data_IF_282741675258
#
_entry.id   IF_282741675258
#
_cell.length_a   1.000
_cell.length_b   1.000
_cell.length_c   1.000
_cell.angle_alpha   90.00
_cell.angle_beta   90.00
_cell.angle_gamma   90.00
#
_symmetry.space_group_name_H-M   'P 1'
#
loop_
_entity.id
_entity.type
_entity.pdbx_description
1 polymer ?
#
# COMPACT_ATOMS: atom_id res chain seq x y z
N UNK A 1 -3.48 -9.43 -1.90
CA UNK A 1 -4.78 -9.87 -1.59
C UNK A 1 -5.09 -10.54 -3.02
N UNK A 2 -6.28 -11.54 -2.42
CA UNK A 2 -6.56 -12.19 -3.32
C UNK A 2 -7.96 -11.56 -4.40
N UNK A 3 -7.68 -11.96 -5.91
CA UNK A 3 -8.89 -11.25 -7.00
C UNK A 3 -9.97 -12.09 -6.87
N UNK A 4 -10.79 -11.29 -6.29
CA UNK A 4 -10.99 -9.55 -6.77
C UNK A 4 -10.85 -9.26 -5.38
N UNK A 5 -10.17 -8.18 -5.36
CA UNK A 5 -10.06 -7.01 -4.24
C UNK A 5 -9.79 -5.68 -4.45
N UNK A 6 -11.42 -4.78 -4.25
CA UNK A 6 -11.26 -3.19 -4.84
C UNK A 6 -10.11 -2.59 -4.56
N UNK A 7 -9.98 -2.81 -3.42
CA UNK A 7 -8.60 -2.25 -2.89
C UNK A 7 -7.53 -2.66 -3.08
N UNK A 8 -7.25 -4.03 -3.80
CA UNK A 8 -6.58 -4.88 -3.89
C UNK A 8 -4.75 -4.07 -4.32
N UNK A 9 -4.54 -2.78 -4.73
CA UNK A 9 -3.63 -2.19 -4.81
C UNK A 9 -2.80 -1.96 -3.33
N UNK A 10 -3.14 -1.40 -2.53
CA UNK A 10 -2.80 -1.04 -1.22
C UNK A 10 -1.29 -2.37 -0.54
N UNK A 11 -1.69 -3.33 -1.28
CA UNK A 11 -1.25 -4.40 -0.07
C UNK A 11 0.32 -4.74 0.06
N UNK A 12 0.78 -4.59 -1.23
CA UNK A 12 2.56 -4.39 -1.22
C UNK A 12 2.72 -3.48 -0.83
N UNK A 13 2.54 -2.04 -1.16
CA UNK A 13 2.91 -0.81 -0.90
C UNK A 13 3.02 -0.94 0.27
N UNK A 14 1.62 -1.50 1.35
CA UNK A 14 1.81 -1.61 2.72
C UNK A 14 2.91 -2.39 3.55
N UNK A 15 2.73 -3.96 3.03
CA UNK A 15 3.92 -4.58 3.28
C UNK A 15 5.06 -4.36 3.10
N UNK A 16 5.69 -4.00 1.90
CA UNK A 16 6.71 -3.45 1.73
C UNK A 16 7.51 -2.28 2.40
N UNK A 17 6.82 -1.23 2.88
CA UNK A 17 7.02 -0.41 3.57
C UNK A 17 6.98 -0.97 5.13
N UNK A 18 6.24 -1.61 5.57
CA UNK A 18 6.20 -2.36 7.31
C UNK A 18 7.44 -3.05 7.34
N UNK A 19 7.99 -3.82 6.10
CA UNK A 19 8.37 -5.21 6.03
C UNK A 19 10.38 -4.07 6.52
N UNK A 20 10.49 -3.33 5.68
CA UNK A 20 11.73 -2.28 5.66
C UNK A 20 11.52 -1.62 6.94
N UNK A 21 10.37 -1.18 7.92
CA UNK A 21 10.45 -0.47 9.01
C UNK A 21 10.39 -1.74 10.15
N UNK A 22 9.90 -2.96 9.86
CA UNK A 22 10.09 -3.39 11.14
C UNK A 22 11.46 -4.66 10.85
N UNK A 23 11.98 -3.80 9.81
CA UNK A 23 13.20 -4.67 9.59
C UNK A 23 13.61 -6.69 9.42
N UNK A 24 12.47 -6.68 8.59
CA UNK A 24 11.93 -8.46 8.18
C UNK A 24 12.94 -8.80 7.25
N UNK A 25 13.49 -9.85 7.58
CA UNK A 25 14.43 -10.09 6.62
C UNK A 25 13.96 -10.63 5.01
N UNK A 26 12.63 -10.72 4.69
CA UNK A 26 11.75 -11.28 3.37
C UNK A 26 10.26 -10.88 3.52
N UNK A 27 10.41 -10.67 2.05
CA UNK A 27 8.67 -10.84 1.81
C UNK A 27 8.83 -12.15 0.84
N UNK A 28 7.65 -13.15 1.04
CA UNK A 28 7.52 -13.90 0.42
C UNK A 28 5.99 -13.60 -0.49
N UNK A 29 5.53 -13.83 -2.00
CA UNK A 29 4.57 -13.74 -2.35
C UNK A 29 4.01 -14.81 -2.69
N UNK A 30 2.58 -15.33 -2.52
CA UNK A 30 2.58 -16.58 -2.54
C UNK A 30 2.26 -17.61 -3.80
N UNK A 31 2.18 -16.95 -4.72
CA UNK A 31 2.59 -17.19 -6.31
C UNK A 31 2.38 -16.55 -7.46
N UNK A 32 3.21 -16.24 -8.19
CA UNK A 32 3.66 -15.96 -9.47
C UNK A 32 2.35 -16.31 -10.58
N UNK A 33 1.87 -17.62 -10.36
CA UNK A 33 1.33 -18.43 -11.43
C UNK A 33 1.05 -19.92 -10.83
N UNK A 34 0.09 -20.44 -11.14
CA UNK A 34 -0.49 -21.79 -10.69
C UNK A 34 -0.77 -22.41 -12.46
N UNK A 35 -0.21 -22.09 -13.34
CA UNK A 35 -0.30 -22.62 -14.30
C UNK A 35 0.84 -22.15 -15.52
N UNK A 36 1.07 -22.87 -16.37
CA UNK A 36 2.51 -23.13 -17.09
C UNK A 36 2.12 -22.09 -18.51
N UNK A 37 1.08 -21.28 -17.88
CA UNK A 37 0.99 -19.39 -18.83
C UNK A 37 1.51 -18.56 -17.87
N UNK A 38 2.14 -18.16 -18.16
CA UNK A 38 3.34 -17.34 -17.56
C UNK A 38 2.86 -15.17 -17.54
N UNK A 39 2.30 -15.15 -18.71
CA UNK A 39 1.79 -13.94 -19.12
C UNK A 39 0.81 -14.03 -19.85
N UNK A 40 -0.28 -13.25 -19.43
CA UNK A 40 -1.78 -13.08 -19.58
C UNK A 40 -2.52 -11.77 -19.26
N UNK A 41 -3.31 -11.34 -20.23
CA UNK A 41 -3.79 -10.42 -20.62
C UNK A 41 -4.94 -9.74 -19.11
N UNK A 42 -5.28 -10.89 -18.65
CA UNK A 42 -6.63 -11.23 -17.29
C UNK A 42 -5.81 -11.29 -16.05
N UNK A 43 -6.08 -11.35 -14.84
CA UNK A 43 -6.26 -12.04 -14.05
C UNK A 43 -6.98 -13.22 -13.75
N UNK A 44 -6.44 -14.61 -13.90
CA UNK A 44 -6.76 -15.87 -14.13
C UNK A 44 -7.11 -17.01 -13.13
N UNK A 45 -6.45 -16.09 -12.03
CA UNK A 45 -6.75 -16.87 -10.30
C UNK A 45 -6.93 -15.88 -9.55
N UNK A 46 -7.73 -15.85 -8.11
CA UNK A 46 -7.60 -15.42 -6.89
C UNK A 46 -6.60 -15.34 -6.26
N UNK A 47 -5.36 -16.18 -6.30
CA UNK A 47 -3.74 -15.86 -6.11
C UNK A 47 -2.73 -16.17 -6.62
N UNK A 48 -3.52 -15.89 -8.07
CA UNK A 48 -2.03 -15.09 -9.25
C UNK A 48 -1.55 -14.00 -8.85
N UNK A 49 -0.52 -13.55 -9.15
CA UNK A 49 -0.03 -12.23 -9.22
C UNK A 49 0.25 -11.76 -10.94
N UNK A 50 0.45 -12.77 -11.77
CA UNK A 50 0.41 -12.59 -12.86
C UNK A 50 -0.73 -11.64 -13.57
N UNK A 51 -0.23 -10.93 -14.38
CA UNK A 51 -1.68 -10.16 -14.92
C UNK A 51 -2.68 -9.44 -14.45
N UNK A 52 -2.08 -9.16 -12.93
CA UNK A 52 -2.71 -8.39 -11.85
C UNK A 52 -1.92 -7.12 -11.84
N UNK A 53 -2.28 -6.33 -12.81
CA UNK A 53 -1.23 -4.74 -13.13
C UNK A 53 -1.75 -3.93 -11.46
N UNK A 54 -2.50 -4.04 -11.07
CA UNK A 54 -2.65 -3.07 -9.61
C UNK A 54 -1.51 -3.62 -8.21
N UNK A 55 -1.48 -4.64 -8.35
CA UNK A 55 -0.33 -5.63 -7.85
C UNK A 55 0.87 -5.26 -7.81
N UNK A 56 1.21 -5.55 -9.56
CA UNK A 56 2.64 -5.40 -9.92
C UNK A 56 3.24 -4.11 -10.74
N UNK A 57 2.35 -2.47 -10.67
CA UNK A 57 2.71 -1.59 -10.97
C UNK A 57 3.25 -0.53 -9.84
N UNK A 58 3.11 -1.17 -8.69
CA UNK A 58 3.60 -0.52 -7.71
C UNK A 58 5.07 -0.92 -7.22
N UNK A 59 5.62 -2.44 -7.76
CA UNK A 59 6.36 -2.99 -7.41
C UNK A 59 7.77 -2.38 -7.31
N UNK A 60 8.58 -1.09 -8.36
CA UNK A 60 9.13 -0.69 -7.96
C UNK A 60 9.64 0.18 -7.10
N UNK A 61 8.32 0.65 -6.46
CA UNK A 61 8.26 1.28 -5.43
C UNK A 61 8.44 0.31 -4.07
N UNK A 62 7.87 -0.58 -3.87
CA UNK A 62 7.95 -1.67 -3.01
C UNK A 62 9.53 -2.22 -3.00
N UNK A 63 9.97 -2.44 -3.96
CA UNK A 63 11.22 -2.73 -3.67
C UNK A 63 12.56 -1.86 -3.68
N UNK A 64 12.12 -0.57 -3.82
CA UNK A 64 13.08 0.82 -3.60
C UNK A 64 12.69 1.08 -1.73
N UNK A 65 11.41 0.95 -0.74
CA UNK A 65 11.28 0.78 0.20
C UNK A 65 11.75 -0.26 1.00
N UNK A 66 11.66 -1.32 0.37
CA UNK A 66 12.35 -2.60 1.32
C UNK A 66 13.64 -3.17 1.22
N UNK A 67 13.97 -3.11 0.08
CA UNK A 67 15.22 -3.74 -0.65
C UNK A 67 16.48 -2.70 -0.66
N UNK A 68 16.40 -1.50 -1.43
CA UNK A 68 17.24 -0.21 -1.11
C UNK A 68 16.78 0.48 -0.05
N UNK A 69 16.29 0.11 0.98
CA UNK A 69 15.73 1.05 2.17
C UNK A 69 15.69 2.01 2.37
N UNK A 70 15.13 2.63 1.01
CA UNK A 70 14.30 4.01 1.74
C UNK A 70 13.21 4.43 2.52
N UNK A 71 12.63 3.37 3.13
CA UNK A 71 12.05 3.61 4.39
C UNK A 71 12.77 3.05 5.81
N UNK A 72 13.14 4.12 6.73
CA UNK A 72 13.91 3.81 8.19
C UNK A 72 13.41 2.73 8.85
N UNK A 73 14.33 1.57 8.73
CA UNK A 73 13.82 0.94 10.48
C UNK A 73 13.63 1.94 11.92
N UNK A 74 12.60 1.49 12.43
CA UNK A 74 11.77 1.85 13.55
C UNK A 74 12.97 1.80 14.24
N UNK A 75 14.03 1.25 14.36
CA UNK A 75 15.29 1.29 15.30
C UNK A 75 16.19 2.05 14.67
N UNK A 76 16.24 2.82 13.75
CA UNK A 76 17.14 3.81 13.54
C UNK A 76 17.80 4.77 14.55
N UNK A 77 16.62 5.28 15.73
CA UNK A 77 16.85 5.77 16.99
C UNK A 77 17.11 5.04 17.78
N UNK A 78 18.39 5.04 18.12
CA UNK A 78 18.50 4.38 19.39
C UNK A 78 18.18 4.52 20.46
N UNK A 79 17.33 5.39 20.70
CA UNK A 79 16.19 5.90 22.03
C UNK A 79 14.77 5.98 21.62
N UNK A 80 14.37 5.21 20.46
CA UNK A 80 12.74 4.37 20.18
C UNK A 80 12.77 3.58 21.00
N UNK A 81 11.53 4.17 21.69
CA UNK A 81 10.50 3.12 22.37
C UNK A 81 10.27 1.65 21.51
N UNK A 82 10.72 0.96 21.98
CA UNK A 82 9.99 -0.61 21.21
C UNK A 82 8.73 -1.62 22.05
N UNK A 83 7.95 -2.15 21.49
CA UNK A 83 6.82 -2.59 22.17
C UNK A 83 6.98 -4.07 21.86
N UNK A 84 7.42 -4.97 23.00
CA UNK A 84 7.46 -6.42 23.14
C UNK A 84 6.55 -7.07 23.69
N UNK A 85 5.81 -7.90 23.47
CA UNK A 85 4.92 -9.08 24.11
C UNK A 85 5.38 -9.79 24.52
N UNK A 86 5.50 -10.34 25.96
CA UNK A 86 5.97 -11.44 26.71
C UNK A 86 4.56 -12.58 27.20
N UNK A 87 5.13 -13.81 26.53
CA UNK A 87 4.05 -14.64 27.09
C UNK A 87 5.20 -15.59 27.35
N UNK A 88 4.79 -16.68 27.99
CA UNK A 88 5.33 -18.09 27.51
C UNK A 88 4.59 -18.93 26.44
N UNK A 89 5.62 -20.05 26.27
CA UNK A 89 5.03 -21.14 25.63
C UNK A 89 3.41 -21.55 25.82
N UNK A 90 3.08 -21.80 26.72
CA UNK A 90 2.00 -21.95 27.57
C UNK A 90 0.78 -21.34 27.32
N UNK A 91 0.88 -20.04 27.71
CA UNK A 91 0.20 -18.80 27.16
C UNK A 91 -0.09 -19.02 25.48
N UNK A 92 0.86 -18.72 24.77
CA UNK A 92 0.95 -18.35 23.57
C UNK A 92 0.13 -19.62 22.79
N UNK A 93 0.33 -20.70 23.17
CA UNK A 93 -0.43 -22.14 22.75
C UNK A 93 -2.18 -22.24 22.90
N UNK A 94 -2.08 -21.72 24.40
CA UNK A 94 -3.66 -21.22 25.06
C UNK A 94 -4.54 -20.55 24.02
N UNK A 95 -3.93 -19.17 23.30
CA UNK A 95 -4.25 -17.95 22.94
C UNK A 95 -4.59 -18.75 21.50
N UNK A 96 -3.67 -19.45 20.64
CA UNK A 96 -3.93 -19.60 19.50
C UNK A 96 -4.67 -20.74 19.20
N UNK A 97 -4.57 -22.02 20.11
CA UNK A 97 -5.26 -23.00 20.09
C UNK A 97 -7.36 -22.46 20.68
N UNK A 98 -7.29 -21.54 21.32
CA UNK A 98 -8.47 -21.00 21.38
C UNK A 98 -9.10 -20.54 19.73
N UNK A 99 -8.17 -19.65 18.81
CA UNK A 99 -8.38 -18.76 17.82
C UNK A 99 -9.28 -20.21 17.05
N UNK A 100 -10.77 -19.71 16.64
CA UNK A 100 -12.02 -20.87 15.59
C UNK A 100 -11.31 -20.64 14.48
N UNK A 101 -10.22 -20.05 13.77
CA UNK A 101 -9.19 -20.48 12.80
C UNK A 101 -7.69 -19.78 13.19
N UNK A 102 -7.34 -19.97 11.68
CA UNK A 102 -5.83 -19.43 11.40
C UNK A 102 -5.74 -17.95 11.38
N UNK A 103 -6.74 -17.54 10.92
CA UNK A 103 -7.39 -16.21 10.52
C UNK A 103 -7.40 -15.14 11.76
N UNK A 104 -7.74 -16.22 12.84
CA UNK A 104 -8.71 -15.30 14.14
C UNK A 104 -7.30 -15.25 14.78
N UNK A 105 -6.09 -15.68 14.71
CA UNK A 105 -4.97 -15.85 15.45
C UNK A 105 -4.55 -14.57 16.03
N UNK A 106 -5.02 -13.92 17.04
CA UNK A 106 -4.61 -12.68 17.54
C UNK A 106 -3.71 -12.45 19.16
N UNK A 107 -3.09 -11.59 19.63
CA UNK A 107 -2.55 -11.69 20.35
C UNK A 107 -3.00 -10.91 21.24
N UNK A 108 -4.29 -9.91 20.50
CA UNK A 108 -5.74 -9.00 21.98
C UNK A 108 -5.91 -9.69 23.44
N UNK A 109 -5.81 -10.92 23.44
CA UNK A 109 -5.86 -11.22 24.85
C UNK A 109 -4.89 -10.63 25.93
N UNK A 110 -3.54 -10.90 25.25
CA UNK A 110 -2.34 -9.73 25.90
C UNK A 110 -2.29 -8.56 25.57
N UNK A 111 -3.27 -7.69 25.73
CA UNK A 111 -2.72 -6.44 24.97
C UNK A 111 -2.70 -5.69 23.36
N UNK A 112 -2.65 -6.70 22.24
CA UNK A 112 -1.92 -6.70 20.94
C UNK A 112 -2.72 -5.55 20.65
N UNK A 113 -2.30 -4.32 20.16
CA UNK A 113 -2.73 -2.66 19.81
C UNK A 113 -2.46 -3.02 18.06
N UNK A 114 -3.23 -2.64 16.93
CA UNK A 114 -3.12 -3.20 15.86
C UNK A 114 -2.27 -2.24 15.44
N UNK A 115 -2.03 -0.65 15.65
CA UNK A 115 -1.40 0.35 15.40
C UNK A 115 -0.12 0.45 15.94
N UNK A 116 0.36 -0.71 16.59
CA UNK A 116 1.50 -0.50 17.18
C UNK A 116 2.45 -0.80 16.27
N UNK A 117 2.62 -2.12 15.55
CA UNK A 117 3.56 -1.91 14.30
C UNK A 117 3.98 -0.40 13.50
N UNK A 118 2.57 0.08 13.03
CA UNK A 118 2.68 1.46 12.23
C UNK A 118 3.66 2.21 13.35
N UNK A 119 3.79 2.77 14.62
CA UNK A 119 4.22 3.27 15.55
C UNK A 119 5.81 3.22 16.14
N UNK A 120 6.02 2.12 15.72
CA UNK A 120 7.47 1.46 16.41
C UNK A 120 7.72 0.27 16.09
N UNK A 121 9.12 -0.50 16.79
CA UNK A 121 9.26 -1.91 16.40
C UNK A 121 8.37 -2.48 17.24
N UNK A 122 7.96 -3.86 17.17
CA UNK A 122 7.20 -4.56 17.67
C UNK A 122 7.90 -6.10 17.78
N UNK A 123 7.62 -6.78 18.66
CA UNK A 123 8.09 -8.06 18.85
C UNK A 123 7.21 -8.72 20.05
N UNK A 124 7.52 -10.55 20.09
CA UNK A 124 6.79 -11.29 20.67
C UNK A 124 8.37 -11.43 20.91
N UNK A 125 8.00 -11.71 22.72
CA UNK A 125 8.84 -12.65 23.43
C UNK A 125 8.33 -13.92 23.67
N UNK A 126 9.01 -14.97 23.51
CA UNK A 126 8.48 -16.44 24.97
C UNK A 126 9.56 -15.83 25.85
N UNK A 127 9.44 -16.16 27.19
CA UNK A 127 9.69 -16.06 28.46
C UNK A 127 10.38 -16.85 28.81
N UNK A 128 9.87 -18.42 28.75
CA UNK A 128 10.44 -19.45 29.14
C UNK A 128 10.75 -20.40 28.49
N UNK A 129 11.25 -19.75 27.15
CA UNK A 129 12.12 -20.42 26.05
C UNK A 129 14.04 -19.92 26.75
N UNK A 130 14.64 -21.41 26.82
CA UNK A 130 16.11 -20.96 27.00
C UNK A 130 16.67 -20.47 25.64
N UNK A 131 16.35 -18.99 25.57
CA UNK A 131 17.14 -18.25 24.86
C UNK A 131 18.74 -17.68 25.26
N UNK A 132 19.19 -17.74 24.07
CA UNK A 132 20.82 -17.51 25.00
C UNK A 132 20.67 -15.75 25.27
N UNK A 133 21.41 -15.35 26.02
CA UNK A 133 21.75 -13.75 26.86
C UNK A 133 22.30 -12.84 25.89
N UNK A 134 22.62 -13.32 25.22
CA UNK A 134 23.23 -12.52 23.69
C UNK A 134 22.24 -12.06 22.79
N UNK A 135 20.95 -13.21 22.35
CA UNK A 135 19.79 -12.32 21.93
C UNK A 135 19.03 -12.16 22.99
N UNK A 136 18.86 -11.41 23.98
CA UNK A 136 18.13 -10.75 25.32
C UNK A 136 18.67 -9.67 25.22
N UNK A 137 19.98 -9.40 24.58
CA UNK A 137 20.67 -7.25 24.97
C UNK A 137 19.88 -6.49 23.61
N UNK A 138 19.80 -5.45 24.62
CA UNK A 138 19.55 -4.07 24.14
C UNK A 138 17.71 -4.31 23.74
N UNK A 139 17.25 -5.16 24.45
CA UNK A 139 15.61 -5.40 24.31
C UNK A 139 14.65 -4.03 25.26
N UNK A 140 14.11 -2.97 24.27
CA UNK A 140 13.59 -2.22 24.98
C UNK A 140 12.46 -2.49 26.18
N UNK A 141 12.23 -1.55 27.01
CA UNK A 141 11.21 -2.06 27.73
C UNK A 141 10.07 -2.39 27.83
N UNK A 142 9.24 -3.49 28.49
CA UNK A 142 7.81 -4.18 28.05
C UNK A 142 7.27 -2.91 28.45
N UNK A 143 6.05 -2.78 27.21
CA UNK A 143 5.02 -1.83 27.91
C UNK A 143 3.84 -2.91 27.37
N UNK A 144 3.42 -3.33 28.45
CA UNK A 144 1.53 -3.53 28.73
C UNK A 144 1.03 -2.60 28.71
N UNK A 145 0.48 -2.11 27.35
CA UNK A 145 -0.14 -0.75 27.46
C UNK A 145 -1.80 -1.24 27.61
N UNK A 146 -2.35 -1.14 28.66
CA UNK A 146 -3.54 -1.97 29.28
C UNK A 146 -4.55 -0.33 29.01
N UNK A 147 -4.02 0.41 28.44
CA UNK A 147 -4.90 1.38 28.54
C UNK A 147 -5.21 2.85 27.41
N UNK A 148 -4.26 2.25 26.26
CA UNK A 148 -4.16 3.34 25.62
C UNK A 148 -4.92 3.29 24.49
N UNK A 149 -5.70 4.53 24.48
CA UNK A 149 -6.81 5.49 23.81
C UNK A 149 -6.38 4.63 22.30
N UNK A 150 -6.67 4.04 21.26
CA UNK A 150 -6.24 3.92 19.90
C UNK A 150 -6.08 5.21 19.21
N UNK A 151 -5.40 6.19 18.58
CA UNK A 151 -5.39 6.79 18.11
C UNK A 151 -5.62 6.77 16.32
N UNK A 152 -6.81 7.60 16.30
CA UNK A 152 -7.62 7.72 14.93
C UNK A 152 -6.38 8.33 14.03
N UNK A 153 -5.48 8.47 14.37
CA UNK A 153 -4.67 8.56 13.51
C UNK A 153 -3.07 8.41 14.24
N UNK A 154 -2.16 7.59 13.25
CA UNK A 154 -0.96 7.30 13.82
C UNK A 154 -0.24 7.43 12.53
N UNK A 155 1.41 7.55 13.52
CA UNK A 155 2.89 8.49 12.62
C UNK A 155 3.72 7.33 13.50
N UNK A 156 4.46 6.78 12.48
CA UNK A 156 5.65 5.96 12.79
C UNK A 156 7.14 6.67 13.82
N UNK A 157 7.79 6.53 14.33
CA UNK A 157 8.90 7.18 15.15
C UNK A 157 10.03 8.03 14.34
N UNK A 158 9.84 7.16 12.99
CA UNK A 158 10.69 7.92 11.86
C UNK A 158 10.27 9.01 10.89
N UNK A 159 8.51 9.11 11.46
CA UNK A 159 7.70 10.34 10.73
C UNK A 159 7.59 9.82 9.27
N UNK A 160 7.97 8.45 8.78
CA UNK A 160 7.84 8.35 6.95
C UNK A 160 6.49 7.44 7.26
N UNK A 161 5.77 6.65 8.01
CA UNK A 161 4.65 5.63 7.89
C UNK A 161 3.76 6.39 8.30
N UNK A 162 2.54 6.72 7.82
CA UNK A 162 1.46 7.27 8.42
C UNK A 162 -0.31 6.13 8.11
N UNK A 163 -0.71 6.39 8.84
CA UNK A 163 -2.14 5.84 8.97
C UNK A 163 -2.77 6.96 9.57
N UNK A 164 -4.05 7.22 8.86
CA UNK A 164 -5.06 8.39 9.76
C UNK A 164 -6.62 7.28 8.75
N UNK A 165 -7.05 7.41 10.03
CA UNK A 165 -8.79 6.69 10.10
C UNK A 165 -10.09 7.29 11.34
N UNK A 166 -9.06 8.96 10.92
CA UNK A 166 -9.85 9.93 11.96
C UNK A 166 -11.54 10.27 11.54
N UNK A 167 -11.42 9.43 9.85
CA UNK A 167 -13.00 9.61 9.46
C UNK A 167 -13.17 8.32 9.01
N UNK A 168 -14.45 7.91 10.00
CA UNK A 168 -14.65 6.19 9.58
C UNK A 168 -15.15 5.75 8.57
N UNK A 169 -14.66 4.63 8.20
CA UNK A 169 -14.93 3.99 7.13
C UNK A 169 -14.20 4.76 5.60
N UNK A 170 -13.17 5.71 5.98
CA UNK A 170 -12.35 7.00 5.32
C UNK A 170 -10.95 7.04 4.99
N UNK A 171 -10.03 5.83 6.11
CA UNK A 171 -8.73 5.75 6.07
C UNK A 171 -7.59 5.68 4.98
N UNK A 172 -6.53 6.03 5.44
CA UNK A 172 -5.67 6.00 4.36
C UNK A 172 -4.24 5.77 4.71
N UNK A 173 -3.23 5.49 4.36
CA UNK A 173 -2.16 5.39 4.59
C UNK A 173 -0.97 5.96 3.70
N UNK A 174 0.15 6.33 4.46
CA UNK A 174 1.20 7.20 3.59
C UNK A 174 2.40 6.88 3.75
N UNK A 175 3.06 6.43 3.15
CA UNK A 175 4.88 7.00 2.91
C UNK A 175 5.51 8.00 2.63
N UNK A 176 6.01 8.42 3.13
CA UNK A 176 6.82 9.74 3.17
C UNK A 176 8.24 9.69 3.20
N UNK A 177 9.28 8.99 2.57
CA UNK A 177 10.17 8.92 3.04
C UNK A 177 10.91 9.74 1.87
N UNK A 178 12.57 10.40 2.04
CA UNK A 178 13.24 11.39 1.04
C UNK A 178 12.97 10.58 -0.68
N UNK A 179 13.34 9.22 -0.70
CA UNK A 179 13.27 8.95 -2.04
C UNK A 179 12.00 8.27 -2.38
N UNK A 180 11.08 7.57 -1.45
CA UNK A 180 9.53 7.09 -2.13
C UNK A 180 8.72 7.66 -1.04
N UNK A 181 7.67 8.38 -2.30
CA UNK A 181 6.32 8.34 -1.62
C UNK A 181 4.81 7.13 -1.67
N UNK A 182 4.30 6.95 -0.86
CA UNK A 182 2.96 6.29 -1.02
C UNK A 182 1.68 7.07 -0.63
N UNK A 183 0.88 7.06 -1.63
CA UNK A 183 -0.21 7.27 -0.81
C UNK A 183 -1.57 6.08 -1.12
N UNK A 184 -2.52 5.31 0.06
CA UNK A 184 -3.33 4.60 -0.52
C UNK A 184 -4.51 4.93 0.39
N UNK A 185 -5.63 4.60 0.16
CA UNK A 185 -6.51 5.14 0.68
C UNK A 185 -7.80 6.04 0.36
N UNK A 186 -8.29 6.22 0.71
CA UNK A 186 -9.68 7.15 0.40
C UNK A 186 -9.25 8.59 0.74
N UNK A 187 -9.87 8.86 -0.94
CA UNK A 187 -9.36 10.15 -1.52
C UNK A 187 -10.15 11.75 -1.01
N UNK A 188 -11.37 11.75 -0.87
CA UNK A 188 -12.47 12.35 -0.39
C UNK A 188 -11.97 13.77 -0.57
N UNK A 189 -11.74 14.10 -1.72
CA UNK A 189 -11.66 15.49 -2.22
C UNK A 189 -10.12 15.82 -1.96
N UNK A 190 -9.81 15.28 -0.85
CA UNK A 190 -8.23 15.96 -0.13
C UNK A 190 -6.93 15.96 -1.27
N UNK A 191 -6.21 17.02 -0.70
CA UNK A 191 -4.69 17.36 -1.32
C UNK A 191 -4.24 16.85 -0.30
N UNK A 192 -3.05 15.74 -0.73
CA UNK A 192 -1.97 14.82 -0.15
C UNK A 192 -0.80 15.92 -0.26
N UNK A 193 -0.35 16.21 0.88
CA UNK A 193 0.74 16.76 0.97
C UNK A 193 2.04 16.35 1.53
N UNK A 194 3.30 15.88 0.82
CA UNK A 194 4.62 15.29 1.53
C UNK A 194 5.60 15.83 1.78
N UNK A 195 6.88 15.45 2.59
CA UNK A 195 8.10 16.44 2.78
C UNK A 195 8.99 16.19 1.18
N UNK A 196 9.50 17.63 1.28
CA UNK A 196 10.17 18.00 -0.05
C UNK A 196 9.12 18.13 -0.86
N UNK A 197 7.91 18.51 -0.65
CA UNK A 197 7.33 19.77 -0.90
C UNK A 197 6.39 18.86 -2.29
N UNK A 198 6.33 17.31 -2.51
CA UNK A 198 5.33 16.84 -3.76
C UNK A 198 3.86 17.13 -2.76
N UNK A 199 2.82 17.62 -3.87
CA UNK A 199 1.52 17.47 -3.73
C UNK A 199 0.67 16.79 -4.67
N UNK A 200 -0.16 15.57 -4.01
CA UNK A 200 -0.91 15.23 -5.29
C UNK A 200 -2.50 16.02 -4.97
N UNK A 201 -3.24 16.38 -5.75
CA UNK A 201 -4.63 16.42 -5.89
C UNK A 201 -5.58 15.70 -6.59
N UNK A 202 -5.70 14.96 -6.24
CA UNK A 202 -7.14 13.54 -6.55
C UNK A 202 -8.14 14.36 -7.19
N UNK A 203 -9.05 13.90 -8.35
CA UNK A 203 -10.31 14.23 -9.01
C UNK A 203 -10.93 12.51 -8.51
N UNK A 204 -12.24 12.71 -9.08
CA UNK A 204 -13.14 11.99 -9.18
C UNK A 204 -12.48 10.64 -9.32
N UNK A 205 -12.72 9.60 -8.37
CA UNK A 205 -12.36 7.96 -8.78
C UNK A 205 -13.66 6.98 -8.96
N UNK A 206 -13.78 6.07 -9.13
CA UNK A 206 -14.95 5.14 -9.18
C UNK A 206 -15.58 4.66 -7.52
N UNK A 207 -13.93 4.90 -7.09
CA UNK A 207 -14.26 4.06 -5.50
C UNK A 207 -13.84 5.35 -4.39
N UNK A 208 -13.93 6.78 -5.03
CA UNK A 208 -13.25 7.69 -3.90
C UNK A 208 -11.98 7.33 -3.57
N UNK A 209 -11.29 6.45 -3.99
CA UNK A 209 -10.00 5.65 -3.34
C UNK A 209 -9.09 5.51 -4.95
N UNK A 210 -8.04 5.51 -4.39
CA UNK A 210 -6.65 4.70 -5.16
C UNK A 210 -5.42 4.70 -4.94
N UNK A 211 -4.51 4.50 -5.11
CA UNK A 211 -3.04 4.09 -4.71
C UNK A 211 -2.07 4.87 -5.81
N UNK A 212 -1.41 5.59 -5.38
CA UNK A 212 -0.28 6.32 -5.88
C UNK A 212 1.15 6.03 -5.00
N UNK A 213 2.15 5.72 -5.92
CA UNK A 213 3.41 5.73 -5.96
C UNK A 213 4.34 6.45 -6.67
N UNK A 214 5.40 6.97 -5.80
CA UNK A 214 6.46 8.38 -6.59
C UNK A 214 7.47 8.05 -6.10
N UNK A 215 8.57 6.89 -7.14
CA UNK A 215 9.93 6.75 -6.22
C UNK A 215 10.81 7.10 -7.23
N UNK A 216 12.08 7.44 -6.92
CA UNK A 216 13.22 7.97 -7.53
C UNK A 216 14.19 6.68 -8.04
N UNK A 217 13.68 6.66 -9.19
CA UNK A 217 14.96 5.60 -9.79
C UNK A 217 15.91 5.46 -10.29
N UNK A 218 16.37 6.71 -10.79
CA UNK A 218 18.13 7.30 -10.91
C UNK A 218 18.33 8.97 -10.55
N UNK A 219 19.20 9.21 -10.38
CA UNK A 219 19.50 10.67 -9.95
C UNK A 219 18.65 11.72 -11.26
N UNK A 220 17.94 12.47 -10.72
CA UNK A 220 16.88 13.42 -11.87
C UNK A 220 15.68 12.42 -12.68
N UNK A 221 15.73 11.05 -12.08
CA UNK A 221 14.40 10.50 -12.44
C UNK A 221 13.67 9.79 -11.48
N UNK A 222 12.28 10.09 -11.72
CA UNK A 222 11.39 9.17 -11.11
C UNK A 222 10.76 8.50 -11.61
N UNK A 223 10.02 7.67 -11.29
CA UNK A 223 8.26 6.52 -11.70
C UNK A 223 7.38 7.01 -10.49
N UNK A 224 6.55 7.33 -11.37
CA UNK A 224 4.84 7.69 -10.81
C UNK A 224 4.00 6.57 -11.01
N UNK A 225 3.40 5.71 -10.18
CA UNK A 225 2.43 4.81 -11.01
C UNK A 225 1.50 5.11 -9.81
N UNK A 226 0.16 5.14 -10.58
CA UNK A 226 -1.57 4.82 -9.82
C UNK A 226 -2.38 4.60 -10.29
N UNK A 227 -3.08 3.27 -9.72
CA UNK A 227 -3.70 2.53 -9.85
C UNK A 227 -5.47 3.31 -9.03
N UNK A 228 -6.35 2.48 -9.41
CA UNK A 228 -7.50 2.54 -9.04
C UNK A 228 -8.50 1.16 -8.87
N UNK A 229 -9.44 1.21 -9.21
CA UNK A 229 -10.34 -0.30 -9.48
C UNK A 229 -9.47 -0.81 -10.68
N UNK A 230 -9.20 -1.92 -10.37
CA UNK A 230 -9.37 -3.04 -11.36
C UNK A 230 -10.35 -4.20 -11.47
N UNK A 231 -10.60 -4.73 -13.12
CA UNK A 231 -11.15 -6.10 -13.15
C UNK A 231 -10.96 -6.24 -14.58
N UNK A 232 -11.47 -7.86 -14.45
CA UNK A 232 -11.57 -8.38 -16.46
C UNK A 232 -12.31 -8.17 -16.52
N UNK A 233 -12.41 -7.87 -18.46
CA UNK A 233 -13.84 -7.39 -19.19
C UNK A 233 -14.93 -8.84 -18.71
N UNK A 234 -16.31 -8.06 -18.30
CA UNK A 234 -17.34 -8.70 -18.32
C UNK A 234 -17.31 -9.26 -16.35
N UNK A 235 -16.32 -9.03 -15.76
CA UNK A 235 -16.42 -9.10 -14.50
C UNK A 235 -17.71 -8.94 -13.51
N UNK A 236 -18.50 -10.19 -13.00
CA UNK A 236 -19.22 -10.06 -11.97
C UNK A 236 -19.36 -10.37 -10.65
N UNK A 237 -19.59 -9.15 -9.72
CA UNK A 237 -19.07 -9.70 -8.58
C UNK A 237 -20.62 -10.10 -7.64
N UNK A 238 -20.20 -10.98 -7.00
CA UNK A 238 -20.99 -11.36 -5.75
C UNK A 238 -20.96 -10.34 -4.39
N UNK A 239 -22.11 -9.72 -4.23
CA UNK A 239 -22.52 -8.89 -2.76
C UNK A 239 -22.83 -9.93 -1.89
N UNK A 240 -22.11 -10.02 -0.84
CA UNK A 240 -22.77 -10.50 0.20
C UNK A 240 -24.09 -9.49 1.14
N UNK A 241 -24.82 -9.68 0.62
CA UNK A 241 -26.50 -9.22 1.95
C UNK A 241 -26.76 -10.46 2.48
N UNK A 242 -26.79 -10.64 3.74
CA UNK A 242 -27.35 -11.83 4.73
C UNK A 242 -28.62 -12.65 4.66
N UNK A 243 -29.36 -11.81 3.67
CA UNK A 243 -30.68 -12.26 3.04
C UNK A 243 -30.03 -13.30 1.69
N UNK A 244 -29.41 -12.69 0.79
CA UNK A 244 -29.20 -12.75 -0.68
C UNK A 244 -27.90 -12.85 -1.58
N UNK A 245 -27.44 -13.35 -2.12
CA UNK A 245 -26.22 -12.96 -2.85
C UNK A 245 -26.85 -12.66 -4.58
N UNK A 246 -26.92 -11.21 -4.91
CA UNK A 246 -27.34 -10.80 -5.68
C UNK A 246 -25.99 -10.57 -6.76
N UNK A 247 -26.16 -10.71 -7.82
CA UNK A 247 -25.45 -11.11 -9.86
C UNK A 247 -25.53 -9.49 -9.78
N UNK A 248 -24.43 -9.00 -9.99
CA UNK A 248 -24.37 -7.86 -10.46
C UNK A 248 -23.00 -7.03 -11.18
N UNK A 249 -23.23 -6.98 -12.00
CA UNK A 249 -22.01 -6.07 -13.25
C UNK A 249 -21.32 -5.03 -12.37
N UNK A 250 -20.08 -4.85 -12.36
CA UNK A 250 -19.36 -3.83 -11.23
C UNK A 250 -19.85 -2.82 -11.48
N UNK A 251 -20.03 -2.74 -13.09
CA UNK A 251 -20.72 -0.97 -13.09
C UNK A 251 -22.21 -0.84 -12.51
N UNK A 252 -22.88 -1.38 -12.51
CA UNK A 252 -24.17 -1.04 -12.17
C UNK A 252 -24.37 -1.54 -10.45
N UNK A 253 -23.43 -1.31 -9.82
CA UNK A 253 -22.95 -1.12 -8.40
C UNK A 253 -22.87 0.31 -8.51
N UNK A 254 -23.82 1.40 -7.94
CA UNK A 254 -24.12 2.52 -7.49
C UNK A 254 -23.24 2.29 -5.86
N UNK A 255 -21.95 2.94 -5.86
CA UNK A 255 -20.83 2.94 -4.37
C UNK A 255 -21.20 1.38 -3.98
N UNK A 256 -19.62 0.76 -4.49
CA UNK A 256 -19.33 0.08 -4.06
C UNK A 256 -18.41 0.06 -2.24
N UNK A 257 -18.56 0.96 -1.79
CA UNK A 257 -18.04 1.48 -0.45
C UNK A 257 -18.71 0.98 0.52
N UNK A 258 -17.38 0.62 1.75
CA UNK A 258 -18.05 -0.91 2.69
C UNK A 258 -18.94 -1.64 1.95
N UNK A 259 -19.09 -2.56 1.01
CA UNK A 259 -20.10 -3.54 0.99
C UNK A 259 -19.31 -4.88 1.06
N UNK A 260 -19.09 -5.32 1.37
CA UNK A 260 -18.51 -7.11 1.92
C UNK A 260 -18.78 -7.81 0.18
N UNK A 261 -17.74 -8.15 -0.23
CA UNK A 261 -17.32 -8.90 -1.60
C UNK A 261 -17.41 -10.64 -1.26
N UNK A 262 -17.90 -11.05 -1.30
CA UNK A 262 -17.43 -12.67 -0.94
C UNK A 262 -16.70 -13.14 -1.76
N UNK A 263 -16.81 -13.49 -3.08
CA UNK A 263 -16.39 -13.99 -4.46
C UNK A 263 -16.56 -13.69 -5.85
N UNK A 264 -15.46 -13.72 -6.86
CA UNK A 264 -16.19 -12.78 -8.19
C UNK A 264 -17.14 -14.57 -8.75
N UNK A 265 -18.06 -14.15 -9.16
CA UNK A 265 -19.26 -15.25 -9.50
C UNK A 265 -18.80 -15.83 -10.92
N UNK A 266 -18.58 -14.44 -12.07
CA UNK A 266 -18.26 -14.71 -13.09
C UNK A 266 -16.86 -14.02 -12.98
N UNK A 267 -15.53 -15.00 -13.17
CA UNK A 267 -14.21 -13.73 -13.56
C UNK A 267 -14.04 -12.67 -14.40
N UNK A 268 -14.75 -13.12 -15.37
CA UNK A 268 -14.61 -12.09 -16.47
C UNK A 268 -13.49 -13.13 -17.59
N UNK A 269 -12.93 -12.43 -18.23
CA UNK A 269 -11.93 -12.40 -19.43
C UNK A 269 -11.25 -11.42 -19.42
N UNK A 270 -9.94 -11.67 -20.35
CA UNK A 270 -9.27 -10.96 -21.05
C UNK A 270 -10.49 -9.42 -22.10
N UNK A 271 -9.64 -7.90 -21.88
CA UNK A 271 -8.95 -7.24 -21.69
C UNK A 271 -8.90 -7.17 -20.26
N UNK A 272 -8.09 -6.93 -19.65
CA UNK A 272 -7.92 -6.72 -17.69
C UNK A 272 -7.87 -4.90 -18.04
N UNK A 273 -9.20 -4.57 -17.20
CA UNK A 273 -9.68 -3.30 -17.15
C UNK A 273 -8.96 -2.71 -15.64
N UNK A 274 -8.24 -1.63 -15.91
CA UNK A 274 -7.50 -0.76 -14.64
C UNK A 274 -7.96 0.89 -14.56
N UNK A 275 -8.77 1.30 -13.55
CA UNK A 275 -8.87 3.07 -13.63
C UNK A 275 -8.05 3.48 -14.10
N UNK A 276 -7.63 5.05 -15.14
CA UNK A 276 -6.93 5.35 -15.30
C UNK A 276 -7.33 6.81 -13.90
N UNK A 277 -6.45 7.07 -13.51
CA UNK A 277 -6.59 7.88 -11.76
C UNK A 277 -6.44 9.33 -12.47
N UNK A 278 -7.21 10.40 -12.27
CA UNK A 278 -7.30 11.74 -12.48
C UNK A 278 -6.73 12.06 -11.43
N UNK A 279 -5.40 13.29 -11.63
CA UNK A 279 -4.49 13.89 -10.49
C UNK A 279 -4.15 14.89 -10.82
N UNK A 280 -3.82 16.00 -10.04
CA UNK A 280 -2.87 16.80 -10.29
C UNK A 280 -1.90 17.37 -9.43
N UNK A 281 -0.54 16.79 -10.11
CA UNK A 281 0.92 16.37 -9.28
C UNK A 281 1.25 17.69 -8.94
N UNK A 282 1.95 18.41 -8.45
CA UNK A 282 2.83 19.66 -7.79
C UNK A 282 3.83 19.35 -7.13
N UNK A 283 5.24 19.86 -8.07
CA UNK A 283 6.68 19.42 -7.43
C UNK A 283 7.40 20.65 -7.43
N UNK A 284 8.30 20.64 -6.64
CA UNK A 284 9.48 21.32 -6.24
C UNK A 284 10.01 21.52 -7.98
N UNK A 285 10.51 22.52 -8.44
CA UNK A 285 11.49 22.87 -9.28
C UNK A 285 12.49 23.96 -9.00
N UNK A 286 13.74 24.65 -8.98
CA UNK A 286 13.82 25.44 -9.19
C UNK A 286 13.60 26.09 -10.27
N UNK A 287 14.10 27.37 -10.68
CA UNK A 287 14.36 28.33 -11.57
C UNK A 287 15.09 27.66 -12.64
N UNK A 288 14.76 27.44 -13.78
CA UNK A 288 15.66 27.03 -14.86
C UNK A 288 15.69 25.79 -15.05
N UNK A 289 15.29 24.71 -14.20
CA UNK A 289 14.63 23.22 -14.49
C UNK A 289 13.39 22.95 -14.57
N UNK A 290 13.67 22.41 -16.19
CA UNK A 290 12.35 22.01 -16.34
C UNK A 290 12.23 20.24 -16.19
N UNK A 291 10.65 20.18 -16.14
CA UNK A 291 10.39 18.82 -15.80
C UNK A 291 9.49 18.33 -17.21
N UNK A 292 9.94 17.03 -17.40
CA UNK A 292 9.00 16.02 -18.59
C UNK A 292 8.69 14.70 -18.29
N UNK A 293 7.60 14.51 -18.76
CA UNK A 293 6.84 13.42 -17.91
C UNK A 293 6.47 12.96 -19.59
N UNK A 294 6.63 11.55 -19.24
CA UNK A 294 6.72 10.32 -20.05
C UNK A 294 5.63 9.06 -19.60
N UNK A 295 4.58 9.19 -20.14
CA UNK A 295 3.51 7.96 -19.92
C UNK A 295 4.11 6.61 -20.72
N UNK A 296 4.02 5.80 -20.04
CA UNK A 296 4.67 4.42 -20.24
C UNK A 296 4.11 3.41 -20.32
N UNK A 297 4.50 2.35 -21.95
CA UNK A 297 3.59 1.15 -21.82
C UNK A 297 4.00 0.18 -20.65
N UNK A 298 3.70 -1.37 -20.97
CA UNK A 298 3.86 -2.04 -20.44
C UNK A 298 5.46 -2.77 -19.90
N UNK A 299 6.14 -2.69 -21.60
CA UNK A 299 7.60 -2.80 -21.91
C UNK A 299 8.14 -1.31 -21.20
N UNK A 300 7.52 -0.27 -19.99
CA UNK A 300 8.61 1.03 -19.81
C UNK A 300 8.76 1.47 -20.89
N UNK A 301 8.67 1.81 -22.20
CA UNK A 301 9.10 2.50 -23.47
C UNK A 301 7.61 3.93 -23.03
N UNK A 302 8.22 5.09 -23.49
CA UNK A 302 7.55 6.33 -23.70
C UNK A 302 6.66 5.80 -24.64
N UNK A 303 4.87 6.40 -24.65
CA UNK A 303 4.14 6.76 -25.72
C UNK A 303 3.62 7.94 -26.08
N UNK A 304 4.50 9.30 -25.20
CA UNK A 304 4.47 10.48 -25.61
C UNK A 304 5.43 11.00 -24.66
N UNK A 305 5.58 12.86 -24.57
CA UNK A 305 6.19 13.34 -23.74
C UNK A 305 5.44 14.35 -24.15
N UNK A 306 5.65 15.60 -22.45
CA UNK A 306 4.68 16.83 -22.17
C UNK A 306 5.37 17.66 -21.33
N UNK A 307 5.53 18.55 -21.11
CA UNK A 307 6.44 19.47 -20.21
C UNK A 307 5.82 19.82 -19.00
N UNK A 308 5.61 19.66 -17.60
CA UNK A 308 5.35 20.30 -16.31
C UNK A 308 4.85 21.60 -16.58
N UNK A 309 3.62 22.26 -16.30
CA UNK A 309 3.53 23.90 -16.22
C UNK A 309 3.75 24.49 -14.70
N UNK A 310 4.68 25.40 -15.47
CA UNK A 310 5.27 26.57 -14.14
C UNK A 310 3.98 27.06 -13.38
N UNK A 311 4.49 26.87 -12.27
CA UNK A 311 2.88 27.57 -11.19
C UNK A 311 3.45 29.15 -10.60
N UNK A 312 4.66 28.46 -10.19
CA UNK A 312 5.62 29.49 -9.19
C UNK A 312 6.83 29.49 -9.78
N UNK A 313 7.63 30.26 -8.71
CA UNK A 313 8.75 30.34 -9.15
C UNK A 313 9.61 29.11 -8.74
N UNK A 314 9.35 28.52 -7.76
CA UNK A 314 9.76 27.30 -7.34
C UNK A 314 9.05 25.90 -7.91
N UNK A 315 8.01 26.55 -8.48
CA UNK A 315 7.00 24.99 -8.79
C UNK A 315 6.61 24.53 -10.21
N UNK A 316 6.05 23.67 -10.65
CA UNK A 316 5.79 22.88 -11.63
C UNK A 316 4.22 22.25 -11.25
N UNK A 317 3.72 21.82 -12.10
CA UNK A 317 2.63 21.04 -12.39
C UNK A 317 2.39 20.47 -13.34
N UNK A 318 1.36 19.38 -13.23
CA UNK A 318 1.27 18.57 -14.37
C UNK A 318 0.00 17.41 -14.13
N UNK A 319 -0.61 16.81 -14.68
CA UNK A 319 -1.86 16.35 -14.88
C UNK A 319 -1.77 14.77 -15.33
N UNK A 320 -2.34 14.27 -14.30
CA UNK A 320 -2.20 12.23 -15.06
C UNK A 320 -3.73 12.27 -15.11
N UNK A 321 -3.97 11.33 -15.93
CA UNK A 321 -5.52 10.69 -16.46
C UNK A 321 -5.25 9.55 -17.43
N UNK A 322 -7.14 9.18 -17.19
CA UNK A 322 -7.30 8.04 -18.60
C UNK A 322 -6.82 8.16 -19.81
N UNK A 323 -7.10 9.29 -20.09
CA UNK A 323 -6.25 9.70 -21.47
C UNK A 323 -5.20 9.26 -21.87
N UNK A 324 -4.51 9.01 -21.15
CA UNK A 324 -2.85 8.79 -21.29
C UNK A 324 -2.56 6.66 -21.44
N UNK A 325 -4.01 6.42 -21.27
CA UNK A 325 -3.91 4.89 -21.24
C UNK A 325 -3.00 4.24 -20.96
N UNK A 326 -2.42 4.63 -19.50
CA UNK A 326 -0.82 4.16 -19.27
C UNK A 326 -1.33 4.42 -17.42
N UNK A 327 -0.67 3.34 -16.26
CA UNK A 327 -0.26 3.32 -15.34
C UNK A 327 1.05 3.69 -14.84
N UNK A 328 1.77 3.97 -15.44
CA UNK A 328 3.22 4.65 -15.61
C UNK A 328 3.93 6.02 -16.04
N UNK A 329 4.03 6.85 -15.33
CA UNK A 329 4.76 8.45 -15.92
C UNK A 329 6.33 8.23 -15.09
N UNK A 330 7.25 8.54 -16.26
CA UNK A 330 8.54 8.66 -15.89
C UNK A 330 8.55 10.30 -16.16
N UNK A 331 9.32 10.79 -14.57
CA UNK A 331 9.11 12.31 -14.50
C UNK A 331 10.89 12.64 -14.73
N UNK A 332 11.11 13.30 -15.40
CA UNK A 332 12.60 13.77 -15.55
C UNK A 332 13.05 15.03 -15.40
N UNK A 333 13.65 15.55 -14.28
CA UNK A 333 14.49 16.33 -14.19
C UNK A 333 15.31 17.06 -14.96
N UNK A 334 15.23 17.98 -15.77
CA UNK A 334 16.62 18.73 -16.94
C UNK A 334 16.97 19.92 -16.72
#
# INVERSE_FOLDING_TARGET
HPYPNLYGAEGFPMLSSMAGFQNWSGIFVFAWSHSKDFSTEETPSFFDIKGNSVQLVHMPACFNMFVRGDVKDANADPNAKKVVYAVTDAEEREIYGKAASGYARSLAPIGFCHENPVLTSVGVRLTDLDIPESATQGTAPFVRDEEREIPSKTVSNTGELRWNGEIKDRGFYQVDSPKTKVFTGFIQGRTMEYRGGLKIEFGKTLLDWATVSFTQTKENHWLLAATGLQKNSECVLGLYDPVEVKDTPVEEYPNLINKQITFCQKRGHAPLMCEGIPATITLPAPQGVTVKIRPLDGNAKPTGEFTAKRVSEDRVQFEISREFKTLWYEVVFE
#
